data_IF_107036071397
#
_entry.id   IF_107036071397
#
_cell.length_a   1.000
_cell.length_b   1.000
_cell.length_c   1.000
_cell.angle_alpha   90.00
_cell.angle_beta   90.00
_cell.angle_gamma   90.00
#
_symmetry.space_group_name_H-M   'P 1'
#
loop_
_entity.id
_entity.type
_entity.pdbx_description
1 polymer ?
#
# COMPACT_ATOMS: atom_id res chain seq x y z
N UNK A 1 13.89 0.72 -39.05
CA UNK A 1 14.53 0.84 -37.62
C UNK A 1 14.26 -0.18 -36.56
N UNK A 2 14.91 -0.64 -35.45
CA UNK A 2 15.13 -1.34 -34.73
C UNK A 2 14.76 -0.89 -33.08
N UNK A 3 13.57 -1.62 -32.80
CA UNK A 3 12.99 -1.13 -31.22
C UNK A 3 12.62 -1.99 -30.65
N UNK A 4 13.48 -1.96 -29.15
CA UNK A 4 13.47 -2.85 -28.05
C UNK A 4 12.25 -2.71 -27.24
N UNK A 5 11.66 -3.64 -26.57
CA UNK A 5 10.42 -3.98 -25.90
C UNK A 5 10.10 -4.92 -24.91
N UNK A 6 9.91 -4.20 -23.57
CA UNK A 6 9.74 -5.30 -22.19
C UNK A 6 9.24 -6.33 -22.63
N UNK A 7 9.77 -7.55 -22.55
CA UNK A 7 9.58 -8.92 -22.54
C UNK A 7 9.83 -9.72 -21.48
N UNK A 8 9.10 -9.82 -20.73
CA UNK A 8 9.69 -11.11 -19.25
C UNK A 8 10.37 -9.97 -18.73
N UNK A 9 11.44 -11.13 -18.79
CA UNK A 9 13.00 -10.46 -17.42
C UNK A 9 13.65 -9.43 -18.55
N UNK A 10 13.37 -9.16 -20.06
CA UNK A 10 14.45 -8.77 -20.45
C UNK A 10 13.58 -8.15 -21.81
N UNK A 11 14.41 -8.02 -23.36
CA UNK A 11 13.88 -6.77 -24.46
C UNK A 11 13.95 -7.75 -25.52
N UNK A 12 12.65 -7.35 -26.10
CA UNK A 12 12.64 -8.13 -27.44
C UNK A 12 12.89 -7.04 -28.60
N UNK A 13 13.68 -7.29 -29.19
CA UNK A 13 14.08 -6.45 -30.86
C UNK A 13 13.05 -6.60 -31.93
N UNK A 14 12.73 -5.57 -32.28
CA UNK A 14 11.86 -5.58 -33.70
C UNK A 14 12.34 -4.70 -34.60
N UNK A 15 12.55 -5.19 -35.74
CA UNK A 15 12.30 -3.92 -37.16
C UNK A 15 11.33 -3.66 -37.29
N UNK A 16 11.23 -2.44 -37.76
CA UNK A 16 9.77 -1.55 -38.17
C UNK A 16 10.09 -0.56 -39.46
N UNK A 17 9.39 -0.48 -40.16
CA UNK A 17 9.16 0.33 -41.24
C UNK A 17 9.79 1.75 -40.67
N UNK A 18 10.61 2.91 -41.66
CA UNK A 18 10.81 3.99 -41.02
C UNK A 18 9.31 5.12 -41.04
N UNK A 19 8.78 4.38 -41.31
CA UNK A 19 7.30 5.33 -41.05
C UNK A 19 6.24 5.03 -39.78
N UNK A 20 7.33 4.58 -38.79
CA UNK A 20 6.74 4.21 -37.54
C UNK A 20 6.43 5.33 -36.92
N UNK A 21 5.17 5.56 -36.37
CA UNK A 21 5.61 6.51 -35.39
C UNK A 21 5.57 6.16 -34.04
N UNK A 22 6.51 6.49 -33.08
CA UNK A 22 7.17 5.86 -31.92
C UNK A 22 6.27 6.88 -30.72
N UNK A 23 5.98 6.58 -29.21
CA UNK A 23 5.13 6.67 -28.61
C UNK A 23 5.70 6.68 -27.32
N UNK A 24 6.67 6.93 -26.72
CA UNK A 24 7.45 7.17 -25.46
C UNK A 24 6.67 7.15 -24.05
N UNK A 25 6.04 6.90 -23.37
CA UNK A 25 5.50 7.31 -22.19
C UNK A 25 7.02 8.07 -21.17
N UNK A 26 6.51 9.35 -20.85
CA UNK A 26 7.32 10.64 -19.61
C UNK A 26 8.51 10.45 -21.19
N UNK A 27 8.54 10.24 -22.52
CA UNK A 27 9.62 11.13 -23.06
C UNK A 27 9.07 11.93 -24.37
N UNK A 28 7.40 11.34 -24.80
CA UNK A 28 7.16 11.91 -26.25
C UNK A 28 6.26 13.08 -25.48
N UNK A 29 5.83 12.35 -24.14
CA UNK A 29 5.10 13.48 -23.01
C UNK A 29 5.80 13.36 -21.79
N UNK A 30 6.43 14.61 -21.52
CA UNK A 30 7.22 14.54 -20.38
C UNK A 30 6.52 14.28 -19.17
N UNK A 31 6.74 13.44 -18.31
CA UNK A 31 6.50 13.49 -17.29
C UNK A 31 6.52 14.53 -15.84
N UNK A 32 5.95 14.79 -15.06
CA UNK A 32 6.42 15.45 -13.94
C UNK A 32 7.52 15.47 -13.42
N UNK A 33 8.95 16.04 -12.85
CA UNK A 33 10.02 15.66 -12.50
C UNK A 33 10.14 14.65 -11.11
N UNK A 34 10.00 13.65 -10.71
CA UNK A 34 9.64 12.81 -9.97
C UNK A 34 10.83 13.38 -8.55
N UNK A 35 9.73 12.95 -7.30
CA UNK A 35 10.69 13.37 -6.43
C UNK A 35 12.15 12.49 -6.38
N UNK A 36 12.99 12.99 -5.20
CA UNK A 36 14.13 12.61 -4.83
C UNK A 36 13.44 10.81 -4.26
N UNK A 37 14.11 9.79 -4.88
CA UNK A 37 13.51 8.43 -4.80
C UNK A 37 14.30 7.55 -3.38
N UNK A 38 14.83 8.56 -2.24
CA UNK A 38 15.25 7.94 -1.50
C UNK A 38 14.22 8.12 0.29
N UNK A 39 14.22 7.28 0.90
CA UNK A 39 13.17 7.85 2.36
C UNK A 39 12.23 8.60 2.77
N UNK A 40 13.52 10.03 2.83
CA UNK A 40 13.71 11.04 3.92
C UNK A 40 12.45 11.83 3.13
N UNK A 41 13.01 12.34 1.70
CA UNK A 41 12.49 12.55 0.42
C UNK A 41 10.79 12.53 0.27
N UNK A 42 10.96 11.00 0.23
CA UNK A 42 9.51 10.61 -0.12
C UNK A 42 8.39 10.49 1.52
N UNK A 43 8.76 10.05 2.51
CA UNK A 43 8.37 10.28 3.89
C UNK A 43 8.21 11.91 3.74
N UNK A 44 8.89 12.57 3.90
CA UNK A 44 8.11 14.39 4.30
C UNK A 44 7.39 14.76 3.50
N UNK A 45 7.29 14.28 1.82
CA UNK A 45 6.42 14.81 1.18
C UNK A 45 5.17 14.47 0.90
N UNK A 46 4.84 12.81 1.72
CA UNK A 46 3.53 11.73 1.69
C UNK A 46 3.22 12.09 3.10
N UNK A 47 4.06 12.52 4.06
CA UNK A 47 3.34 13.79 5.33
C UNK A 47 2.70 14.89 5.29
N UNK A 48 3.38 15.77 4.36
CA UNK A 48 2.62 16.88 3.82
C UNK A 48 1.76 17.05 3.63
N UNK A 49 1.22 16.06 2.64
CA UNK A 49 0.01 15.46 2.07
C UNK A 49 -0.95 15.02 3.19
N UNK A 50 -0.67 14.57 3.96
CA UNK A 50 -1.42 13.73 5.07
C UNK A 50 -1.75 15.09 5.71
N UNK A 51 -1.09 15.51 6.44
CA UNK A 51 -1.69 17.43 7.25
C UNK A 51 -2.14 18.23 6.36
N UNK A 52 -2.25 18.36 4.94
CA UNK A 52 -2.61 19.33 4.08
C UNK A 52 -3.75 18.69 3.04
N UNK A 53 -4.65 17.89 3.54
CA UNK A 53 -5.32 17.03 2.34
C UNK A 53 -6.44 17.89 1.71
N UNK A 54 -7.15 17.84 0.63
CA UNK A 54 -7.62 18.31 -0.32
C UNK A 54 -9.59 18.01 0.28
N UNK A 55 -10.31 19.06 0.72
CA UNK A 55 -11.71 18.99 0.80
C UNK A 55 -12.29 17.84 2.06
N UNK A 56 -11.21 17.55 3.01
CA UNK A 56 -11.54 17.03 4.11
C UNK A 56 -10.81 17.43 4.98
N UNK A 57 -10.92 17.14 6.66
CA UNK A 57 -10.16 17.59 7.69
C UNK A 57 -8.41 17.04 7.73
N UNK A 58 -7.48 16.85 8.25
CA UNK A 58 -6.43 15.91 8.12
C UNK A 58 -6.57 14.90 9.21
N UNK A 59 -5.24 13.81 8.88
CA UNK A 59 -5.60 12.59 10.00
C UNK A 59 -5.76 13.14 11.31
N UNK A 60 -4.93 13.81 12.08
CA UNK A 60 -4.62 13.97 13.43
C UNK A 60 -6.09 14.48 13.32
N UNK A 61 -7.24 15.39 13.19
CA UNK A 61 -8.04 15.89 13.76
C UNK A 61 -9.51 14.60 13.52
N UNK A 62 -8.95 13.65 12.84
CA UNK A 62 -9.93 12.52 12.45
C UNK A 62 -9.82 11.68 13.59
N UNK A 63 -8.67 11.03 14.11
CA UNK A 63 -7.60 10.40 15.07
C UNK A 63 -8.04 10.63 16.61
N UNK A 64 -7.78 9.79 17.49
CA UNK A 64 -7.83 10.43 19.00
C UNK A 64 -8.21 9.04 19.54
N UNK A 65 -8.28 9.24 20.90
CA UNK A 65 -8.02 7.74 21.79
C UNK A 65 -9.54 7.25 21.61
N UNK A 66 -9.74 6.17 21.44
CA UNK A 66 -10.96 5.18 21.60
C UNK A 66 -11.52 5.25 19.98
N UNK A 67 -10.95 5.57 19.20
CA UNK A 67 -11.15 5.57 18.00
C UNK A 67 -10.38 4.55 17.00
N UNK A 68 -11.20 3.58 16.56
CA UNK A 68 -10.58 2.28 15.29
C UNK A 68 -10.29 2.49 14.18
N UNK A 69 -9.60 2.43 13.64
CA UNK A 69 -8.52 2.40 12.50
C UNK A 69 -8.67 1.46 11.47
N UNK A 70 -9.06 1.71 10.40
CA UNK A 70 -8.78 0.22 9.43
C UNK A 70 -7.93 1.12 8.22
N UNK A 71 -6.75 0.68 7.52
CA UNK A 71 -5.95 0.92 6.89
C UNK A 71 -6.06 -0.14 5.63
N UNK A 72 -6.76 0.29 4.46
CA UNK A 72 -6.71 -0.38 3.55
C UNK A 72 -5.70 -0.56 2.51
N UNK A 73 -4.59 -1.55 2.52
CA UNK A 73 -3.88 -2.00 1.50
C UNK A 73 -3.87 -2.42 0.53
N UNK A 74 -3.39 -2.26 -0.60
CA UNK A 74 -3.66 -2.68 -1.97
C UNK A 74 -2.84 -3.91 -2.42
N UNK A 75 -3.21 -4.93 -3.07
CA UNK A 75 -2.44 -6.29 -2.94
C UNK A 75 -1.04 -6.26 -3.92
N UNK A 76 -0.40 -7.18 -3.22
CA UNK A 76 0.76 -7.58 -3.95
C UNK A 76 0.85 -7.17 -5.23
N UNK A 77 -0.14 -7.42 -5.95
CA UNK A 77 0.14 -7.36 -7.69
C UNK A 77 0.22 -5.59 -8.08
N UNK A 78 -0.02 -5.15 -7.02
CA UNK A 78 -0.09 -3.49 -7.23
C UNK A 78 1.42 -3.06 -7.13
N UNK A 79 2.23 -4.25 -6.69
CA UNK A 79 3.56 -3.74 -6.61
C UNK A 79 3.97 -3.08 -5.40
N UNK A 80 5.03 -2.74 -4.66
CA UNK A 80 5.05 -2.13 -3.49
C UNK A 80 5.93 -2.97 -2.40
N UNK A 81 6.47 -3.86 -2.97
CA UNK A 81 7.67 -4.41 -1.97
C UNK A 81 8.92 -3.73 -1.96
N UNK A 82 9.69 -2.83 -2.51
CA UNK A 82 10.66 -2.27 -2.40
C UNK A 82 10.82 -1.38 -1.11
N UNK A 83 12.03 -0.99 -0.95
CA UNK A 83 12.04 0.23 0.62
C UNK A 83 11.67 0.92 0.50
N UNK A 84 11.74 1.47 -0.16
CA UNK A 84 10.82 3.00 -0.62
C UNK A 84 9.24 3.09 -1.20
N UNK A 85 8.90 1.81 -1.43
CA UNK A 85 7.43 1.43 -1.81
C UNK A 85 6.34 2.47 -0.94
N UNK A 86 5.06 3.07 -2.05
CA UNK A 86 4.38 3.56 -1.51
C UNK A 86 3.53 3.42 -0.46
N UNK A 87 3.56 1.97 -0.40
CA UNK A 87 2.78 1.25 0.72
C UNK A 87 3.91 1.22 1.92
N UNK A 88 4.90 1.21 2.16
CA UNK A 88 6.38 1.35 3.15
C UNK A 88 6.05 3.11 3.43
N UNK A 89 6.16 3.84 3.09
CA UNK A 89 5.90 5.21 2.59
C UNK A 89 5.02 5.81 3.74
N UNK A 90 4.02 5.28 2.96
CA UNK A 90 2.64 6.41 3.57
C UNK A 90 1.93 5.64 4.73
N UNK A 91 1.84 4.47 4.82
CA UNK A 91 1.22 3.27 5.66
C UNK A 91 1.96 3.63 7.43
N UNK A 92 3.14 4.54 6.91
CA UNK A 92 4.09 4.56 8.06
C UNK A 92 3.59 6.04 8.96
N UNK A 93 3.75 6.87 7.68
CA UNK A 93 3.67 8.23 7.92
C UNK A 93 2.18 8.41 8.59
N UNK A 94 1.10 7.52 7.83
CA UNK A 94 -0.60 7.29 8.72
C UNK A 94 -0.28 6.93 9.68
N UNK A 95 0.50 5.78 10.49
CA UNK A 95 0.12 5.42 11.73
C UNK A 95 1.29 6.78 12.78
N UNK A 96 1.84 7.01 11.92
CA UNK A 96 2.72 8.06 13.04
C UNK A 96 1.99 9.25 13.43
N UNK A 97 0.96 9.67 12.58
CA UNK A 97 0.16 10.90 12.73
C UNK A 97 -0.99 9.71 13.91
N UNK A 98 -1.37 8.74 13.54
CA UNK A 98 -2.51 8.00 14.41
C UNK A 98 -1.79 8.04 15.69
N UNK A 99 -0.85 7.51 15.99
CA UNK A 99 -0.60 7.38 17.21
C UNK A 99 0.21 8.49 17.65
N UNK A 100 0.71 9.43 17.33
CA UNK A 100 0.90 10.90 17.60
C UNK A 100 -0.70 11.47 18.23
N UNK A 101 -1.99 11.03 17.85
CA UNK A 101 -3.20 11.64 18.07
C UNK A 101 -4.10 10.66 19.24
N UNK A 102 -3.57 10.12 19.70
CA UNK A 102 -3.26 8.64 20.30
C UNK A 102 -4.22 7.33 20.44
N UNK A 103 -4.34 6.98 18.91
CA UNK A 103 -4.94 5.64 19.00
C UNK A 103 -3.95 5.09 19.10
N UNK A 104 -4.15 4.22 19.70
CA UNK A 104 -3.93 2.73 20.33
C UNK A 104 -3.57 1.67 19.27
N UNK A 105 -2.41 1.23 19.32
CA UNK A 105 -1.87 -0.43 18.34
C UNK A 105 -2.71 -0.80 18.08
N UNK A 106 -3.41 -1.25 19.36
CA UNK A 106 -4.56 -2.29 19.37
C UNK A 106 -5.87 -2.29 18.34
N UNK A 107 -5.89 -0.66 18.33
CA UNK A 107 -7.32 -0.28 17.38
C UNK A 107 -6.89 0.25 16.14
N UNK A 108 -5.53 -0.15 16.05
CA UNK A 108 -5.51 -0.25 14.13
C UNK A 108 -5.53 -1.40 13.46
N UNK A 109 -6.26 -1.92 12.37
CA UNK A 109 -6.56 -3.15 11.37
C UNK A 109 -5.74 -3.36 10.13
N UNK A 110 -5.15 -3.19 10.03
CA UNK A 110 -4.12 -3.19 8.43
C UNK A 110 -5.23 -4.68 7.32
N UNK A 111 -5.53 -4.15 6.71
CA UNK A 111 -6.52 -4.76 5.87
C UNK A 111 -5.92 -5.16 4.24
N UNK A 112 -5.43 -5.66 3.94
CA UNK A 112 -5.07 -6.00 2.15
C UNK A 112 -6.41 -6.32 1.31
N UNK A 113 -6.42 -5.25 0.72
CA UNK A 113 -7.57 -5.63 -1.03
C UNK A 113 -7.17 -6.13 -1.95
N UNK A 114 -7.15 -7.76 -1.45
CA UNK A 114 -7.08 -8.60 -2.75
C UNK A 114 -7.97 -8.83 -3.60
N UNK A 115 -9.40 -8.16 -3.03
CA UNK A 115 -10.31 -8.42 -4.14
C UNK A 115 -10.93 -9.92 -4.56
N UNK A 116 -10.37 -9.49 -5.92
CA UNK A 116 -10.84 -11.26 -6.54
C UNK A 116 -9.46 -12.37 -6.59
N UNK A 117 -8.40 -11.40 -6.16
CA UNK A 117 -7.33 -12.25 -6.07
C UNK A 117 -6.63 -13.33 -5.18
N UNK A 118 -6.26 -14.37 -5.37
CA UNK A 118 -5.68 -15.15 -4.24
C UNK A 118 -4.82 -14.25 -3.28
N UNK A 119 -5.30 -14.94 -1.82
CA UNK A 119 -4.74 -14.70 -0.80
C UNK A 119 -3.52 -14.37 -0.79
N UNK A 120 -2.85 -13.00 -0.58
CA UNK A 120 -1.22 -13.19 -0.39
C UNK A 120 -0.73 -13.96 0.57
N UNK A 121 0.50 -14.45 -0.02
CA UNK A 121 0.99 -15.80 1.01
C UNK A 121 2.13 -14.67 2.10
N UNK A 122 1.32 -15.18 3.48
CA UNK A 122 1.79 -14.92 4.81
C UNK A 122 3.59 -13.64 4.66
N UNK A 123 4.66 -14.56 3.72
CA UNK A 123 5.81 -13.50 3.85
C UNK A 123 5.90 -12.29 3.08
N UNK A 124 4.87 -12.10 2.24
CA UNK A 124 4.55 -10.93 1.11
C UNK A 124 3.44 -9.72 1.75
N UNK A 125 2.74 -10.21 3.21
CA UNK A 125 2.19 -9.15 3.88
C UNK A 125 2.76 -8.79 5.30
N UNK A 126 4.24 -9.60 5.34
CA UNK A 126 4.55 -8.78 6.53
C UNK A 126 5.19 -7.68 6.62
N UNK A 127 4.69 -6.66 7.58
CA UNK A 127 5.07 -5.60 7.19
C UNK A 127 6.73 -5.18 7.99
N UNK A 128 7.26 -5.04 7.24
CA UNK A 128 8.65 -4.86 7.80
C UNK A 128 9.03 -4.12 9.02
N UNK A 129 7.80 -3.01 8.95
CA UNK A 129 8.12 -2.03 10.13
C UNK A 129 6.89 -2.46 11.36
N UNK A 130 6.41 -3.37 11.08
CA UNK A 130 5.50 -3.76 12.51
C UNK A 130 5.87 -5.27 12.58
N UNK A 131 6.94 -5.74 13.33
CA UNK A 131 7.41 -7.30 12.67
C UNK A 131 6.36 -8.31 13.93
N UNK A 132 6.01 -7.56 15.05
CA UNK A 132 5.01 -7.99 16.46
C UNK A 132 3.42 -8.73 15.46
N UNK A 133 3.31 -7.68 14.56
CA UNK A 133 2.02 -8.30 13.85
C UNK A 133 1.87 -9.69 13.73
N UNK A 134 0.85 -10.11 14.37
CA UNK A 134 0.07 -11.66 13.68
C UNK A 134 -0.69 -11.98 12.97
N UNK A 135 -0.66 -13.13 12.04
CA UNK A 135 -1.39 -13.64 11.71
C UNK A 135 -2.90 -14.06 12.06
N UNK A 136 -4.06 -13.30 11.71
CA UNK A 136 -5.25 -14.02 12.74
C UNK A 136 -5.65 -14.20 11.45
N UNK A 137 -6.62 -14.75 10.84
CA UNK A 137 -7.65 -15.68 9.76
C UNK A 137 -9.55 -15.95 10.57
N UNK A 138 -9.68 -14.92 10.73
CA UNK A 138 -11.24 -15.16 11.14
C UNK A 138 -12.60 -15.46 10.08
N UNK A 139 -12.46 -16.51 9.51
CA UNK A 139 -13.83 -16.70 8.46
C UNK A 139 -14.50 -15.82 8.23
N UNK A 140 -14.75 -15.57 7.17
CA UNK A 140 -16.43 -14.49 6.30
C UNK A 140 -17.39 -14.30 7.41
N UNK A 141 -17.71 -13.46 8.57
CA UNK A 141 -18.91 -13.61 9.37
C UNK A 141 -20.22 -13.84 8.37
N UNK A 142 -21.02 -15.39 8.02
CA UNK A 142 -21.74 -15.22 7.50
C UNK A 142 -23.01 -13.78 7.22
N UNK A 143 -22.63 -12.51 6.28
CA UNK A 143 -23.70 -11.67 6.27
C UNK A 143 -25.02 -12.13 5.11
N UNK A 144 -25.72 -12.03 5.76
CA UNK A 144 -27.41 -13.01 5.11
C UNK A 144 -27.46 -11.79 3.62
N UNK A 145 -26.71 -10.64 3.65
CA UNK A 145 -27.27 -9.59 2.03
C UNK A 145 -25.86 -10.10 1.22
N UNK A 146 -26.27 -10.80 0.04
CA UNK A 146 -25.71 -10.43 -1.30
C UNK A 146 -24.50 -10.46 -1.45
N UNK A 147 -24.31 -12.17 -2.38
CA UNK A 147 -23.26 -12.35 -3.32
C UNK A 147 -22.15 -11.42 -3.82
N UNK A 148 -20.84 -11.88 -2.98
CA UNK A 148 -19.52 -11.40 -2.89
C UNK A 148 -19.12 -12.54 -2.44
N UNK A 149 -18.18 -13.36 -2.78
CA UNK A 149 -17.00 -14.28 -1.70
C UNK A 149 -16.08 -13.21 -1.72
N UNK A 150 -15.70 -12.04 -1.18
CA UNK A 150 -14.36 -11.74 -1.26
C UNK A 150 -14.03 -11.90 -0.01
N UNK A 151 -13.04 -12.72 -0.44
CA UNK A 151 -12.21 -13.03 0.78
C UNK A 151 -11.15 -12.11 1.16
N UNK A 152 -11.74 -11.05 2.44
CA UNK A 152 -10.81 -10.51 2.96
C UNK A 152 -9.38 -10.66 3.69
N UNK A 153 -8.76 -10.42 3.78
CA UNK A 153 -7.94 -10.76 4.68
C UNK A 153 -7.52 -10.12 5.89
N UNK A 154 -7.40 -10.14 7.27
CA UNK A 154 -7.69 -9.04 8.35
C UNK A 154 -6.46 -9.45 9.49
N UNK A 155 -5.56 -8.44 9.85
CA UNK A 155 -4.69 -8.60 10.16
C UNK A 155 -4.34 -7.69 11.72
N UNK A 156 -4.65 -8.20 13.17
CA UNK A 156 -4.63 -7.98 14.66
C UNK A 156 -3.39 -7.98 14.83
N UNK A 157 -3.18 -7.04 15.75
CA UNK A 157 -1.93 -7.52 16.64
C UNK A 157 -1.92 -8.34 17.76
N UNK A 158 -0.69 -9.06 17.80
CA UNK A 158 -0.98 -10.26 19.03
C UNK A 158 -0.74 -9.56 20.45
N UNK A 159 -1.50 -9.53 20.67
CA UNK A 159 -1.88 -9.53 22.35
C UNK A 159 -0.63 -10.68 23.29
N UNK A 160 0.29 -10.10 23.68
CA UNK A 160 1.43 -10.82 24.44
C UNK A 160 0.16 -12.37 25.23
N UNK A 161 0.79 -13.23 25.26
CA UNK A 161 -0.33 -13.91 26.29
C UNK A 161 0.36 -13.74 27.83
N UNK A 162 -1.09 -13.07 28.36
CA UNK A 162 -1.03 -13.00 29.94
C UNK A 162 -0.42 -13.70 30.94
N UNK A 163 0.84 -14.15 31.05
CA UNK A 163 1.41 -14.24 32.07
C UNK A 163 0.98 -15.56 33.34
N UNK A 164 0.74 -16.81 33.48
CA UNK A 164 0.39 -17.26 34.41
C UNK A 164 1.25 -17.61 35.46
#
# INVERSE_FOLDING_TARGET
>A
MKLEFEYGQGLLGAELPDSTDIFIPGETVADPPCLPQDWDSLYAATLASIRNPIGMPPLKELAGPGKSVVIVIPDIVKGGNQPTSHRKVAIRACLDELYAAGVEQKDVLLLFSNGLHPRPPWPRCRPSWAPSCSASSTPPARSPATTARTMTTWWTWATPPRGT
#
